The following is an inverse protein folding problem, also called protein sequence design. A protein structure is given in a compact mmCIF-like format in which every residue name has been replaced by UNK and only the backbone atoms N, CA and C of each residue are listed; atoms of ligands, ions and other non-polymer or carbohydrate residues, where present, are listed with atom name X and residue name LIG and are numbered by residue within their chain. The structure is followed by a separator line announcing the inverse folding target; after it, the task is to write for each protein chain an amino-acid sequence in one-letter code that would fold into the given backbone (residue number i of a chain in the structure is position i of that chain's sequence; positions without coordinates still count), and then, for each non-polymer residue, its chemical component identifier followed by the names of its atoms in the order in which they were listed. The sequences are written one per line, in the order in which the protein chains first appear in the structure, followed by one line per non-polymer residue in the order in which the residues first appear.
data_IF_780494122573
#
_entry.id   IF_780494122573
#
_cell.length_a   1.000
_cell.length_b   1.000
_cell.length_c   1.000
_cell.angle_alpha   90.00
_cell.angle_beta   90.00
_cell.angle_gamma   90.00
#
_symmetry.space_group_name_H-M   'P 1'
#
loop_
_entity.id
_entity.type
_entity.pdbx_description
1 polymer ?
#
# COMPACT_ATOMS: atom_id res chain seq x y z
N UNK A 1 12.72 -5.99 10.11
CA UNK A 1 12.72 -5.28 8.76
C UNK A 1 10.46 -5.78 8.40
N UNK A 2 11.10 -7.11 7.75
CA UNK A 2 9.26 -7.49 7.70
C UNK A 2 8.78 -7.67 8.76
N UNK A 3 9.17 -7.96 9.88
CA UNK A 3 8.51 -8.11 10.78
C UNK A 3 7.83 -7.16 11.90
N UNK A 4 8.82 -5.98 11.51
CA UNK A 4 7.97 -4.43 12.14
C UNK A 4 7.41 -3.84 11.24
N UNK A 5 7.59 -3.94 10.04
CA UNK A 5 6.31 -3.30 9.05
C UNK A 5 4.92 -4.43 9.44
N UNK A 6 5.41 -5.76 9.61
CA UNK A 6 3.81 -6.55 9.99
C UNK A 6 3.20 -6.21 10.65
N UNK A 7 3.98 -5.57 11.64
CA UNK A 7 3.72 -5.55 13.43
C UNK A 7 2.76 -4.23 13.63
N UNK A 8 3.49 -3.43 12.57
CA UNK A 8 2.44 -1.86 12.39
C UNK A 8 1.46 -1.95 11.94
N UNK A 9 1.64 -2.58 10.78
CA UNK A 9 0.44 -2.55 10.25
C UNK A 9 -1.00 -3.75 10.93
N UNK A 10 -0.74 -4.78 11.45
CA UNK A 10 -1.41 -5.12 12.73
C UNK A 10 -1.87 -4.14 13.37
N UNK A 11 -1.46 -3.63 14.25
CA UNK A 11 -1.41 -2.49 14.79
C UNK A 11 -2.23 -1.17 14.54
N UNK A 12 -1.83 -1.55 13.57
CA UNK A 12 -3.19 0.08 12.73
C UNK A 12 -4.43 -0.69 12.79
N UNK A 13 -4.50 -2.04 12.22
CA UNK A 13 -5.92 -2.43 12.03
C UNK A 13 -6.54 -2.79 13.01
N UNK A 14 -5.58 -3.30 14.26
CA UNK A 14 -6.63 -3.49 15.36
C UNK A 14 -7.06 -1.95 16.06
N UNK A 15 -6.22 -0.77 15.65
CA UNK A 15 -6.67 0.03 16.08
C UNK A 15 -8.23 0.60 15.32
N UNK A 16 -7.74 0.60 14.07
CA UNK A 16 -9.00 1.09 13.52
C UNK A 16 -9.82 0.33 13.46
N UNK A 17 -10.04 -0.65 14.01
CA UNK A 17 -11.24 -1.96 14.23
C UNK A 17 -11.71 -1.60 15.62
N UNK A 18 -10.93 -1.04 16.68
CA UNK A 18 -11.43 -0.58 17.81
C UNK A 18 -12.28 0.66 18.22
N UNK A 19 -11.65 1.37 16.52
CA UNK A 19 -12.13 2.71 16.87
C UNK A 19 -13.60 2.70 15.74
N UNK A 20 -14.00 1.50 15.32
CA UNK A 20 -15.53 1.34 14.64
C UNK A 20 -15.17 1.34 13.01
N UNK A 21 -13.82 1.44 12.38
CA UNK A 21 -13.61 1.66 11.10
C UNK A 21 -13.79 0.12 10.78
N UNK A 22 -14.44 -0.17 9.72
CA UNK A 22 -14.71 -1.24 9.13
C UNK A 22 -13.57 -1.75 7.80
N UNK A 23 -12.86 -0.48 7.38
CA UNK A 23 -11.97 -1.27 5.95
C UNK A 23 -10.80 -0.25 6.36
N UNK A 24 -9.17 -0.83 6.31
CA UNK A 24 -8.22 -0.53 6.06
C UNK A 24 -7.57 -0.06 4.54
N UNK A 25 -7.17 1.28 4.33
CA UNK A 25 -6.84 1.26 2.78
C UNK A 25 -5.39 1.73 2.83
N UNK A 26 -4.82 1.18 1.97
CA UNK A 26 -3.06 1.44 1.75
C UNK A 26 -2.68 1.71 0.18
N UNK A 27 -1.53 2.79 -0.32
CA UNK A 27 -1.61 2.15 -1.39
C UNK A 27 -0.29 2.13 -1.59
N UNK A 28 0.64 1.99 -2.97
CA UNK A 28 1.87 1.63 -3.42
C UNK A 28 2.32 1.92 -4.69
N UNK A 29 3.57 2.11 -4.89
CA UNK A 29 3.66 2.38 -6.22
C UNK A 29 3.62 1.07 -7.14
N UNK A 30 3.31 1.10 -8.38
CA UNK A 30 3.40 -0.13 -8.88
C UNK A 30 4.78 -0.85 -9.24
N UNK A 31 5.98 -0.37 -8.67
CA UNK A 31 7.04 -1.10 -8.77
C UNK A 31 7.43 -0.68 -7.37
N UNK A 32 6.74 -1.35 -6.04
CA UNK A 32 6.91 -1.32 -4.99
C UNK A 32 6.35 -2.62 -4.62
N UNK A 33 7.38 -3.63 -5.40
CA UNK A 33 7.02 -4.96 -5.39
C UNK A 33 7.15 -5.94 -4.14
N UNK A 34 8.15 -5.20 -2.70
CA UNK A 34 8.37 -5.55 -1.47
C UNK A 34 7.25 -4.99 -0.94
N UNK A 35 6.59 -3.95 -0.95
CA UNK A 35 5.89 -3.36 -0.50
C UNK A 35 4.22 -3.76 -0.78
N UNK A 36 3.97 -4.78 -1.47
CA UNK A 36 2.73 -5.35 -2.12
C UNK A 36 2.91 -6.60 -1.76
N UNK A 37 4.16 -7.42 -1.86
CA UNK A 37 4.20 -8.67 -0.84
C UNK A 37 4.18 -8.50 0.61
N UNK A 38 4.72 -7.25 0.98
CA UNK A 38 4.08 -7.31 2.63
C UNK A 38 2.70 -7.27 2.85
N UNK A 39 1.98 -6.60 2.06
CA UNK A 39 0.62 -5.38 2.18
C UNK A 39 -0.24 -6.48 2.09
N UNK A 40 -0.20 -8.03 1.06
CA UNK A 40 -0.70 -9.01 1.15
C UNK A 40 -0.03 -9.91 2.03
N UNK A 41 0.70 -10.33 2.44
CA UNK A 41 0.45 -11.25 3.57
C UNK A 41 0.28 -10.65 4.87
N UNK A 42 0.32 -9.58 4.80
CA UNK A 42 -1.13 -8.81 6.17
C UNK A 42 -2.34 -9.07 5.61
N UNK A 43 -2.97 -9.46 4.95
CA UNK A 43 -4.36 -9.47 4.31
C UNK A 43 -4.93 -8.33 3.59
N UNK A 44 -3.84 -7.85 3.07
CA UNK A 44 -4.25 -6.32 1.96
C UNK A 44 -4.68 -7.35 0.52
N UNK A 45 -5.43 -6.63 0.10
CA UNK A 45 -5.86 -7.45 -1.26
C UNK A 45 -5.77 -5.76 -1.83
N UNK A 46 -5.15 -6.16 -3.88
CA UNK A 46 -5.39 -5.07 -4.55
C UNK A 46 -7.10 -4.73 -4.90
N UNK A 47 -7.16 -3.95 -4.90
CA UNK A 47 -8.52 -2.91 -5.51
C UNK A 47 -8.66 -2.66 -6.60
N UNK A 48 -7.88 -1.48 -6.96
CA UNK A 48 -7.89 -0.97 -8.36
C UNK A 48 -6.56 0.16 -8.58
N UNK A 49 -6.17 0.46 -9.53
CA UNK A 49 -5.05 1.12 -10.02
C UNK A 49 -5.35 2.36 -10.21
N UNK A 50 -4.76 3.78 -9.77
CA UNK A 50 -4.89 5.06 -9.87
C UNK A 50 -3.99 5.18 -10.91
N UNK A 51 -3.74 5.07 -12.31
CA UNK A 51 -3.26 5.06 -13.05
C UNK A 51 -2.47 6.50 -12.93
N UNK A 52 -1.05 6.75 -13.77
CA UNK A 52 -0.78 8.22 -13.33
C UNK A 52 -0.65 9.28 -12.05
N UNK A 53 -0.63 8.56 -10.92
CA UNK A 53 -0.92 9.24 -9.68
C UNK A 53 0.39 9.79 -9.43
N UNK A 54 1.55 9.25 -9.88
CA UNK A 54 2.89 9.81 -9.47
C UNK A 54 3.23 10.87 -10.58
N UNK A 55 2.87 10.47 -11.71
CA UNK A 55 2.91 11.36 -12.57
C UNK A 55 2.58 12.71 -12.96
N UNK A 56 1.21 12.54 -12.32
CA UNK A 56 0.69 14.01 -12.08
C UNK A 56 0.76 14.49 -10.57
N UNK A 57 1.62 14.04 -9.63
CA UNK A 57 1.68 14.51 -8.46
C UNK A 57 3.13 14.81 -8.14
N UNK A 58 3.87 14.06 -8.74
CA UNK A 58 5.17 14.54 -8.74
C UNK A 58 5.72 14.81 -9.80
N UNK A 59 6.49 16.27 -9.64
CA UNK A 59 7.40 16.96 -11.10
C UNK A 59 8.63 16.12 -11.49
N UNK A 60 9.19 14.82 -10.84
CA UNK A 60 10.38 14.24 -12.03
C UNK A 60 9.77 12.80 -11.38
N UNK A 61 10.30 11.86 -12.59
CA UNK A 61 10.32 10.41 -12.42
C UNK A 61 11.04 9.88 -11.27
N UNK A 62 10.60 8.95 -10.88
CA UNK A 62 10.69 8.23 -9.58
C UNK A 62 11.05 6.91 -10.07
N UNK A 63 12.10 6.37 -9.92
CA UNK A 63 12.12 5.13 -10.35
C UNK A 63 12.35 3.93 -8.46
N UNK A 64 11.95 2.77 -8.96
CA UNK A 64 11.80 2.02 -7.80
C UNK A 64 11.94 0.52 -8.35
N UNK A 65 13.01 0.05 -7.52
CA UNK A 65 13.67 -1.48 -8.67
C UNK A 65 13.89 -1.26 -10.12
N UNK A 66 14.55 -0.50 -10.18
CA UNK A 66 14.75 0.20 -11.94
C UNK A 66 13.70 0.63 -12.65
N UNK A 67 12.45 0.22 -12.54
CA UNK A 67 11.25 0.53 -12.79
C UNK A 67 10.37 1.64 -12.82
N UNK A 68 9.59 2.65 -13.82
CA UNK A 68 9.06 4.12 -13.47
C UNK A 68 7.91 3.53 -12.59
N UNK A 69 7.87 4.53 -11.73
CA UNK A 69 6.94 4.50 -10.57
C UNK A 69 5.93 5.54 -11.07
N UNK A 70 4.57 4.89 -11.84
CA UNK A 70 3.64 6.07 -12.09
C UNK A 70 2.22 5.99 -11.71
N UNK A 71 2.06 4.55 -11.50
CA UNK A 71 0.27 4.60 -11.14
C UNK A 71 0.24 3.66 -9.52
N UNK A 72 -0.40 3.91 -8.78
CA UNK A 72 -0.53 3.79 -7.43
C UNK A 72 -1.52 3.22 -7.08
N UNK A 73 -0.73 1.49 -7.11
CA UNK A 73 -2.03 0.33 -6.65
C UNK A 73 -2.25 0.78 -5.18
N UNK A 74 -3.96 0.62 -5.47
CA UNK A 74 -4.59 0.70 -4.19
C UNK A 74 -4.72 -0.45 -3.51
N UNK A 75 -5.01 -0.78 -2.25
CA UNK A 75 -5.09 -2.46 -1.53
C UNK A 75 -5.69 -1.56 -0.73
N UNK A 76 -6.66 -3.18 -0.13
CA UNK A 76 -7.22 -3.20 1.19
C UNK A 76 -7.75 -3.81 1.66
N UNK A 77 -8.37 -3.67 3.09
CA UNK A 77 -8.54 -5.15 4.07
C UNK A 77 -9.69 -4.85 5.07
N UNK A 78 -10.70 -5.41 4.88
CA UNK A 78 -11.91 -5.92 5.87
C UNK A 78 -11.27 -5.52 7.19
N UNK A 79 -11.73 -4.98 8.33
CA UNK A 79 -11.58 -5.03 9.78
C UNK A 79 -12.82 -5.72 10.19
#
# INVERSE_FOLDING_TARGET
RQGIGGAMLRHAAETARASGFRKLEIGTGNSGFGQMALYTRCGFRMEWIDRGFFSLHYPEPILEAGLPCTDMVRMGMLL
#
